data_IF_001030355160
#
_entry.id   IF_001030355160
#
_cell.length_a   1.000
_cell.length_b   1.000
_cell.length_c   1.000
_cell.angle_alpha   90.00
_cell.angle_beta   90.00
_cell.angle_gamma   90.00
#
_symmetry.space_group_name_H-M   'P 1'
#
loop_
_entity.id
_entity.type
_entity.pdbx_description
1 polymer ?
#
# COMPACT_ATOMS: atom_id res chain seq x y z
N UNK A 1 15.98 8.77 -10.78
CA UNK A 1 14.67 9.31 -10.62
C UNK A 1 14.23 10.90 -10.24
N UNK A 2 14.15 12.23 -10.22
CA UNK A 2 14.63 13.43 -9.22
C UNK A 2 13.35 13.46 -8.24
N UNK A 3 14.07 14.30 -7.40
CA UNK A 3 13.14 14.54 -5.93
C UNK A 3 12.69 16.09 -5.90
N UNK A 4 11.67 16.16 -5.69
CA UNK A 4 11.11 17.85 -5.37
C UNK A 4 10.69 17.67 -3.91
N UNK A 5 11.44 18.67 -3.32
CA UNK A 5 10.68 19.40 -1.63
C UNK A 5 9.15 19.85 -1.80
N UNK A 6 9.10 19.23 -0.80
CA UNK A 6 7.24 19.37 -0.35
C UNK A 6 7.71 19.50 1.28
N UNK A 7 6.74 20.59 1.55
CA UNK A 7 6.17 20.72 2.79
C UNK A 7 5.18 19.96 3.68
N UNK A 8 5.08 18.98 4.39
CA UNK A 8 3.78 18.61 5.17
C UNK A 8 3.42 18.32 6.28
N UNK A 9 2.36 18.68 6.68
CA UNK A 9 2.05 18.42 7.94
C UNK A 9 1.81 16.69 8.61
N UNK A 10 3.01 16.38 9.68
CA UNK A 10 3.11 15.28 10.28
C UNK A 10 2.17 15.56 11.34
N UNK A 11 1.65 14.37 12.09
CA UNK A 11 1.14 14.22 13.55
C UNK A 11 2.97 14.33 13.96
N UNK A 12 3.34 14.89 15.72
CA UNK A 12 4.53 15.11 16.34
C UNK A 12 4.61 13.72 16.56
N UNK A 13 4.08 12.91 17.01
CA UNK A 13 4.32 11.34 17.72
C UNK A 13 4.87 10.71 16.49
N UNK A 14 4.13 10.66 15.13
CA UNK A 14 4.42 10.05 14.23
C UNK A 14 5.78 10.32 13.86
N UNK A 15 5.90 11.58 13.73
CA UNK A 15 7.34 12.07 13.57
C UNK A 15 8.32 11.77 14.56
N UNK A 16 8.00 11.53 15.46
CA UNK A 16 9.10 11.38 16.48
C UNK A 16 9.55 9.30 16.45
N UNK A 17 8.52 8.74 16.45
CA UNK A 17 8.62 7.65 16.02
C UNK A 17 9.40 7.19 14.69
N UNK A 18 9.12 8.24 13.60
CA UNK A 18 9.75 7.18 12.24
C UNK A 18 11.16 7.75 12.43
N UNK A 19 11.17 9.20 12.87
CA UNK A 19 12.88 9.75 13.29
C UNK A 19 13.99 8.71 14.18
N UNK A 20 12.88 8.08 15.56
CA UNK A 20 13.21 6.95 15.96
C UNK A 20 13.78 5.58 15.19
N UNK A 21 12.86 5.50 14.55
CA UNK A 21 13.25 4.06 13.59
C UNK A 21 14.02 4.39 12.47
N UNK A 22 14.06 5.26 11.65
CA UNK A 22 15.28 5.53 10.39
C UNK A 22 16.29 6.40 10.76
N UNK A 23 16.32 7.28 12.11
CA UNK A 23 17.26 8.06 12.10
C UNK A 23 17.43 9.36 11.17
N UNK A 24 18.50 10.32 11.69
CA UNK A 24 18.22 11.51 11.06
C UNK A 24 18.04 11.73 9.55
N UNK A 25 18.53 11.16 8.82
CA UNK A 25 18.89 10.67 7.17
C UNK A 25 17.56 9.92 6.49
N UNK A 26 16.69 9.03 7.25
CA UNK A 26 16.78 8.12 6.58
C UNK A 26 14.67 8.61 6.28
N UNK A 27 14.56 9.75 6.76
CA UNK A 27 12.49 9.76 6.77
C UNK A 27 12.21 10.23 5.31
N UNK A 28 13.13 11.00 4.53
CA UNK A 28 12.54 11.40 3.22
C UNK A 28 12.33 9.66 2.42
N UNK A 29 13.59 9.12 2.44
CA UNK A 29 13.51 7.53 1.94
C UNK A 29 12.63 6.73 2.47
N UNK A 30 12.10 6.72 3.73
CA UNK A 30 11.07 6.08 4.49
C UNK A 30 9.62 6.11 3.61
N UNK A 31 9.26 7.61 3.87
CA UNK A 31 8.30 8.13 3.77
C UNK A 31 7.92 7.77 2.01
N UNK A 32 9.11 8.33 1.26
CA UNK A 32 8.84 7.74 -0.41
C UNK A 32 8.58 6.49 -0.73
N UNK A 33 9.35 5.14 0.09
CA UNK A 33 9.11 3.76 -0.16
C UNK A 33 7.53 3.88 0.69
N UNK A 34 7.38 4.61 1.94
CA UNK A 34 5.88 4.41 2.18
C UNK A 34 4.75 4.52 1.44
N UNK A 35 4.85 5.69 0.61
CA UNK A 35 4.27 6.36 -0.36
C UNK A 35 3.79 5.42 -1.39
N UNK A 36 5.19 5.29 -2.04
CA UNK A 36 5.02 4.30 -3.39
C UNK A 36 4.44 3.06 -2.82
N UNK A 37 4.52 2.03 -1.91
CA UNK A 37 3.02 1.04 -1.26
C UNK A 37 1.91 1.50 -1.65
N UNK A 38 1.63 2.79 -0.65
CA UNK A 38 0.49 2.81 -0.65
C UNK A 38 -0.11 3.07 -1.96
N UNK A 39 0.47 3.99 -2.84
CA UNK A 39 -0.04 4.27 -4.29
C UNK A 39 0.18 3.02 -4.75
N UNK A 40 0.76 1.93 -4.76
CA UNK A 40 0.67 0.85 -5.78
C UNK A 40 -0.92 0.00 -5.15
N UNK A 41 -0.76 -0.16 -3.81
CA UNK A 41 -2.19 -0.76 -3.69
C UNK A 41 -3.24 0.31 -3.69
N UNK A 42 -3.26 1.51 -4.07
CA UNK A 42 -4.71 2.09 -4.03
C UNK A 42 -4.72 1.82 -5.78
N UNK A 43 -3.47 1.63 -6.85
CA UNK A 43 -4.16 1.08 -8.05
C UNK A 43 -4.35 -0.06 -8.54
N UNK A 44 -4.44 -1.19 -7.44
CA UNK A 44 -4.46 -2.63 -7.31
C UNK A 44 -5.96 -2.69 -7.05
N UNK A 45 -6.37 -1.96 -6.02
CA UNK A 45 -7.44 -1.63 -5.66
C UNK A 45 -8.76 -0.92 -6.71
N UNK A 46 -8.20 -0.28 -7.20
CA UNK A 46 -8.91 0.44 -8.81
C UNK A 46 -8.97 -0.35 -9.30
N UNK A 47 -8.06 -1.52 -10.09
CA UNK A 47 -8.06 -2.54 -10.70
C UNK A 47 -8.95 -3.38 -10.27
N UNK A 48 -9.30 -3.44 -9.31
CA UNK A 48 -9.72 -4.82 -8.98
C UNK A 48 -11.67 -4.60 -9.08
N UNK A 49 -11.80 -3.45 -8.48
CA UNK A 49 -13.17 -2.59 -8.66
C UNK A 49 -13.53 -2.20 -9.96
N UNK A 50 -12.51 -1.99 -10.91
CA UNK A 50 -12.79 -2.17 -12.64
C UNK A 50 -13.26 -3.12 -13.04
N UNK A 51 -12.43 -4.44 -12.55
CA UNK A 51 -13.04 -5.96 -12.84
C UNK A 51 -13.97 -6.11 -12.15
N UNK A 52 -14.70 -5.84 -11.01
CA UNK A 52 -15.60 -6.64 -10.50
C UNK A 52 -17.00 -5.73 -11.23
N UNK A 53 -16.89 -4.20 -11.62
CA UNK A 53 -17.72 -3.43 -11.93
C UNK A 53 -17.90 -4.22 -13.64
N UNK A 54 -17.20 -5.10 -14.71
CA UNK A 54 -17.21 -5.33 -15.60
C UNK A 54 -17.99 -6.47 -15.48
N UNK A 55 -17.32 -7.52 -14.60
CA UNK A 55 -17.33 -9.29 -15.08
C UNK A 55 -18.43 -9.76 -13.79
N UNK A 56 -18.87 -8.68 -12.81
CA UNK A 56 -19.62 -9.11 -11.90
C UNK A 56 -18.02 -9.50 -10.78
N UNK A 57 -18.90 -9.50 -9.44
CA UNK A 57 -17.78 -10.52 -8.64
C UNK A 57 -17.91 -12.24 -8.33
N UNK A 58 -15.85 -12.10 -8.01
CA UNK A 58 -16.09 -13.59 -8.34
C UNK A 58 -16.80 -14.84 -7.81
N UNK A 59 -17.33 -15.69 -8.32
CA UNK A 59 -18.06 -16.81 -7.73
C UNK A 59 -17.82 -17.74 -6.53
N UNK A 60 -18.14 -17.57 -5.61
CA UNK A 60 -17.89 -18.36 -4.09
C UNK A 60 -16.93 -19.48 -3.99
N UNK A 61 -17.77 -20.48 -4.71
CA UNK A 61 -16.90 -22.06 -5.18
C UNK A 61 -15.43 -21.59 -5.71
N UNK A 62 -15.01 -20.38 -6.64
CA UNK A 62 -14.37 -20.31 -7.44
C UNK A 62 -13.01 -19.64 -6.18
N UNK A 63 -13.53 -18.85 -5.11
CA UNK A 63 -12.83 -17.77 -4.05
C UNK A 63 -12.57 -19.24 -3.02
N UNK A 64 -13.30 -20.33 -2.96
CA UNK A 64 -12.80 -21.59 -1.91
C UNK A 64 -11.89 -22.59 -2.25
N UNK A 65 -11.77 -22.40 -3.60
CA UNK A 65 -10.58 -23.27 -4.39
C UNK A 65 -9.84 -22.62 -4.26
N UNK A 66 -9.62 -21.17 -4.35
CA UNK A 66 -8.15 -20.39 -4.59
C UNK A 66 -7.44 -20.34 -3.21
N UNK A 67 -8.44 -19.95 -2.29
CA UNK A 67 -8.42 -20.22 -0.65
C UNK A 67 -7.64 -21.60 -0.11
N UNK A 68 -8.22 -22.39 -0.99
CA UNK A 68 -7.81 -24.03 -0.46
C UNK A 68 -6.42 -23.98 -1.19
N UNK A 69 -6.11 -23.87 -2.45
CA UNK A 69 -4.77 -23.61 -3.10
C UNK A 69 -3.63 -23.33 -2.24
N UNK A 70 -3.85 -21.57 -2.34
CA UNK A 70 -3.02 -20.87 -1.23
C UNK A 70 -2.48 -21.49 0.07
N UNK A 71 -3.77 -21.26 0.61
CA UNK A 71 -3.51 -21.43 2.52
C UNK A 71 -4.00 -22.85 2.95
N UNK A 72 -4.83 -23.89 2.24
CA UNK A 72 -4.98 -24.88 2.88
C UNK A 72 -3.04 -26.01 2.02
N UNK A 73 -3.10 -26.94 3.69
CA UNK A 73 -1.95 -27.50 3.80
C UNK A 73 -1.33 -28.33 2.95
#
# INVERSE_FOLDING_TARGET
MATKKVSITLDADVLAELRERVGPRGLSAYINEAVRRELKLDRMDEFLEGAEERAGPPPKEALEEAHHLIWGD
#
